data_IF_538443489864
#
_entry.id   IF_538443489864
#
_cell.length_a   1.000
_cell.length_b   1.000
_cell.length_c   1.000
_cell.angle_alpha   90.00
_cell.angle_beta   90.00
_cell.angle_gamma   90.00
#
_symmetry.space_group_name_H-M   'P 1'
#
loop_
_entity.id
_entity.type
_entity.pdbx_description
1 polymer ?
#
# COMPACT_ATOMS: atom_id res chain seq x y z
N UNK A 1 -2.87 2.26 11.94
CA UNK A 1 -1.55 3.12 12.45
C UNK A 1 -1.89 4.32 11.03
N UNK A 2 -1.09 5.51 11.22
CA UNK A 2 -0.99 6.65 10.32
C UNK A 2 0.49 6.23 10.06
N UNK A 3 0.30 6.71 8.32
CA UNK A 3 1.69 6.77 7.51
C UNK A 3 3.23 7.05 8.48
N UNK A 4 3.10 7.98 9.44
CA UNK A 4 4.24 8.58 10.19
C UNK A 4 4.32 7.66 11.30
N UNK A 5 3.49 7.14 11.97
CA UNK A 5 3.89 6.05 12.82
C UNK A 5 4.79 5.25 12.07
N UNK A 6 4.36 4.06 10.99
CA UNK A 6 4.71 3.22 9.87
C UNK A 6 6.22 3.86 9.74
N UNK A 7 6.53 5.08 9.12
CA UNK A 7 7.86 5.11 9.19
C UNK A 7 9.27 5.51 9.86
N UNK A 8 8.00 5.45 11.32
CA UNK A 8 8.87 5.26 12.37
C UNK A 8 9.12 3.87 13.12
N UNK A 9 8.71 3.04 12.94
CA UNK A 9 8.92 1.84 13.37
C UNK A 9 9.21 0.80 12.74
N UNK A 10 9.33 1.26 11.05
CA UNK A 10 9.96 0.25 9.61
C UNK A 10 10.96 1.47 9.13
N UNK A 11 11.89 1.94 9.84
CA UNK A 11 12.77 2.87 9.01
C UNK A 11 13.37 2.23 7.91
N UNK A 12 13.31 2.48 6.63
CA UNK A 12 14.29 2.84 5.01
C UNK A 12 13.88 0.96 4.92
N UNK A 13 12.54 0.77 4.77
CA UNK A 13 11.87 -0.91 4.75
C UNK A 13 10.76 -0.34 3.59
N UNK A 14 10.56 -1.57 2.60
CA UNK A 14 9.27 -1.34 1.73
C UNK A 14 8.19 -2.54 2.52
N UNK A 15 7.10 -1.60 2.56
CA UNK A 15 5.91 -2.45 3.61
C UNK A 15 4.62 -2.42 3.06
N UNK A 16 4.32 -3.25 2.83
CA UNK A 16 2.95 -3.89 2.60
C UNK A 16 1.78 -3.25 3.28
N UNK A 17 1.38 -2.62 3.12
CA UNK A 17 0.50 -2.16 3.82
C UNK A 17 -0.98 -2.39 3.46
N UNK A 18 -2.10 -2.69 4.52
CA UNK A 18 -3.54 -2.55 3.87
C UNK A 18 -4.00 -0.98 4.17
N UNK A 19 -4.98 -0.62 3.67
CA UNK A 19 -5.81 0.42 3.73
C UNK A 19 -6.73 0.36 4.74
N UNK A 20 -7.44 0.36 5.56
CA UNK A 20 -8.45 0.49 6.59
C UNK A 20 -9.30 1.15 6.43
N UNK A 21 -9.12 2.41 6.29
CA UNK A 21 -9.65 3.36 6.17
C UNK A 21 -8.89 4.42 5.10
N UNK A 22 -9.74 5.14 3.84
CA UNK A 22 -9.27 5.92 3.18
C UNK A 22 -10.53 6.49 2.38
N UNK A 23 -10.15 7.73 1.60
CA UNK A 23 -10.98 9.13 1.36
C UNK A 23 -10.90 9.23 -0.06
N UNK A 24 -11.63 8.77 -1.08
CA UNK A 24 -11.28 8.99 -2.31
C UNK A 24 -11.63 10.81 -3.07
N UNK A 25 -10.90 11.58 -3.14
CA UNK A 25 -11.77 12.61 -3.72
C UNK A 25 -10.49 13.47 -5.10
N UNK A 26 -11.13 13.72 -5.90
CA UNK A 26 -10.34 14.16 -7.73
C UNK A 26 -9.66 13.15 -8.10
N UNK A 27 -9.62 11.72 -7.98
CA UNK A 27 -9.05 10.56 -8.12
C UNK A 27 -7.94 10.36 -7.15
N UNK A 28 -7.64 11.20 -6.21
CA UNK A 28 -6.28 10.80 -5.00
C UNK A 28 -6.88 10.02 -4.07
N UNK A 29 -5.99 9.43 -3.85
CA UNK A 29 -6.68 8.02 -2.71
C UNK A 29 -5.93 8.48 -1.33
N UNK A 30 -6.77 9.31 0.04
CA UNK A 30 -5.77 9.42 0.59
C UNK A 30 -6.44 8.05 1.82
N UNK A 31 -5.16 8.04 2.15
CA UNK A 31 -5.01 6.45 3.17
C UNK A 31 -5.16 7.19 4.82
N UNK A 32 -6.16 7.18 5.35
CA UNK A 32 -5.88 7.97 6.66
C UNK A 32 -5.84 6.91 7.64
N UNK A 33 -5.90 5.68 8.20
CA UNK A 33 -5.74 4.31 8.71
C UNK A 33 -4.91 3.26 7.76
N UNK A 34 -4.27 2.57 8.33
CA UNK A 34 -3.76 1.43 7.63
C UNK A 34 -2.95 0.48 8.48
N UNK A 35 -3.08 -1.09 8.05
CA UNK A 35 -2.03 -1.96 9.10
C UNK A 35 -0.76 -1.93 8.56
N UNK A 36 0.28 -2.75 8.75
CA UNK A 36 1.09 -3.45 8.05
C UNK A 36 1.10 -5.03 8.06
N UNK A 37 1.10 -5.58 6.88
CA UNK A 37 0.71 -6.94 6.29
C UNK A 37 2.46 -7.65 6.94
N UNK A 38 3.05 -6.91 6.09
CA UNK A 38 4.32 -7.26 6.01
C UNK A 38 5.54 -6.39 5.43
N UNK A 39 6.76 -6.54 5.75
CA UNK A 39 8.42 -5.76 5.67
C UNK A 39 9.26 -6.51 4.33
N UNK A 40 9.73 -5.75 3.90
CA UNK A 40 10.98 -6.20 2.73
C UNK A 40 12.30 -5.28 2.77
N UNK A 41 12.98 -5.90 2.35
CA UNK A 41 14.42 -5.35 2.32
C UNK A 41 14.19 -4.92 0.73
N UNK A 42 13.50 -5.56 -0.19
CA UNK A 42 14.07 -5.29 -2.10
C UNK A 42 12.86 -4.78 -2.42
N UNK A 43 12.21 -4.62 -3.59
CA UNK A 43 10.85 -3.82 -4.01
C UNK A 43 10.38 -5.04 -5.00
N UNK A 44 11.42 -6.09 -5.52
CA UNK A 44 10.85 -7.52 -5.74
C UNK A 44 10.37 -8.10 -5.16
N UNK A 45 10.46 -8.70 -3.77
CA UNK A 45 10.01 -9.43 -3.04
C UNK A 45 8.62 -8.78 -2.20
N UNK A 46 8.74 -7.33 -2.19
CA UNK A 46 7.73 -6.64 -1.62
C UNK A 46 6.77 -6.64 -2.72
N UNK A 47 6.49 -6.26 -4.39
CA UNK A 47 5.95 -7.15 -5.22
C UNK A 47 5.55 -8.37 -5.54
N UNK A 48 6.24 -9.27 -5.27
CA UNK A 48 6.15 -10.80 -5.17
C UNK A 48 4.80 -11.08 -3.54
N UNK A 49 4.84 -10.55 -2.56
CA UNK A 49 4.21 -10.53 -1.57
C UNK A 49 2.87 -9.43 -1.66
N UNK A 50 2.83 -8.24 -2.20
CA UNK A 50 1.73 -7.79 -2.74
C UNK A 50 0.65 -8.95 -3.94
N UNK A 51 1.58 -9.58 -4.77
CA UNK A 51 0.39 -10.51 -5.26
C UNK A 51 -0.15 -11.48 -4.94
N UNK A 52 0.60 -12.22 -3.72
CA UNK A 52 0.21 -13.13 -3.47
C UNK A 52 -1.26 -12.71 -2.27
N UNK A 53 -0.88 -11.56 -1.72
CA UNK A 53 -1.70 -10.87 -0.59
C UNK A 53 -3.16 -10.58 -1.87
N UNK A 54 -2.88 -10.17 -2.87
CA UNK A 54 -4.52 -9.53 -3.40
C UNK A 54 -4.96 -10.73 -4.27
N UNK A 55 -3.95 -12.08 -4.73
CA UNK A 55 -5.01 -12.96 -5.04
C UNK A 55 -5.44 -14.02 -4.40
N UNK A 56 -5.08 -13.95 -3.17
CA UNK A 56 -5.80 -14.43 -1.58
C UNK A 56 -6.99 -13.92 -1.02
N UNK A 57 -6.82 -12.34 -1.36
CA UNK A 57 -7.74 -11.56 -0.68
C UNK A 57 -8.00 -10.37 -2.01
N UNK A 58 -8.75 -10.48 -2.85
CA UNK A 58 -8.76 -9.54 -3.99
C UNK A 58 -9.67 -8.03 -3.49
N UNK A 59 -10.79 -8.61 -2.89
CA UNK A 59 -11.50 -7.77 -2.37
C UNK A 59 -10.88 -6.31 -0.91
N UNK A 60 -9.68 -6.67 -0.86
CA UNK A 60 -8.71 -6.16 -0.08
C UNK A 60 -7.98 -4.77 -0.54
N UNK A 61 -7.48 -3.93 -0.23
CA UNK A 61 -7.03 -2.70 -0.72
C UNK A 61 -5.82 -2.67 -0.20
N UNK A 62 -4.47 -3.19 -0.96
CA UNK A 62 -3.34 -3.09 -0.60
C UNK A 62 -2.71 -2.26 -1.12
N UNK A 63 -1.31 -1.78 -0.57
CA UNK A 63 -0.49 -0.67 -1.20
C UNK A 63 0.92 -1.28 -0.62
N UNK A 64 2.27 -1.43 -1.86
CA UNK A 64 3.28 -0.86 -1.47
C UNK A 64 4.12 0.57 -1.31
N UNK A 65 4.77 1.03 -0.52
CA UNK A 65 5.13 2.14 0.27
C UNK A 65 6.73 1.58 0.51
N UNK A 66 7.57 2.93 0.11
CA UNK A 66 9.16 3.01 1.33
C UNK A 66 9.19 3.66 1.93
N UNK A 67 9.09 3.40 2.97
CA UNK A 67 9.05 4.34 4.43
C UNK A 67 10.30 5.53 4.61
N UNK A 68 11.32 5.70 3.54
CA UNK A 68 12.21 6.70 3.55
C UNK A 68 10.86 7.91 2.56
N UNK A 69 9.94 7.72 2.07
CA UNK A 69 8.78 8.34 2.08
C UNK A 69 7.79 8.90 2.83
N UNK A 70 8.49 10.34 3.92
CA UNK A 70 7.74 11.15 4.61
C UNK A 70 5.56 10.71 4.31
N UNK A 71 5.73 11.23 3.14
CA UNK A 71 4.29 11.50 2.59
C UNK A 71 4.23 10.62 1.16
N UNK A 72 2.64 9.86 0.99
CA UNK A 72 2.36 8.87 0.14
C UNK A 72 1.36 9.70 -0.76
N UNK A 73 1.34 9.36 -1.75
CA UNK A 73 0.27 9.86 -2.63
C UNK A 73 -0.14 8.29 -3.58
N UNK A 74 -1.43 8.12 -3.83
CA UNK A 74 -2.15 7.25 -4.42
C UNK A 74 -2.88 8.04 -4.99
N UNK A 75 -2.79 7.83 -6.39
CA UNK A 75 -3.82 8.58 -8.07
C UNK A 75 -4.34 6.92 -8.29
N UNK A 76 -5.86 7.23 -8.20
CA UNK A 76 -6.61 6.00 -8.54
C UNK A 76 -6.76 6.46 -10.26
N UNK A 77 -6.33 5.41 -11.23
CA UNK A 77 -6.08 5.13 -12.58
C UNK A 77 -7.43 4.06 -12.29
N UNK A 78 -8.66 3.76 -13.28
CA UNK A 78 -9.36 3.21 -13.55
C UNK A 78 -9.20 2.77 -14.89
N UNK A 79 -8.68 1.13 -14.28
CA UNK A 79 -8.52 0.34 -15.49
C UNK A 79 -9.73 -0.16 -16.45
N UNK A 80 -9.93 0.45 -17.67
CA UNK A 80 -10.95 -0.17 -18.62
C UNK A 80 -10.63 -1.50 -19.48
N UNK A 81 -9.65 -1.54 -19.20
CA UNK A 81 -8.99 -3.02 -19.67
C UNK A 81 -9.54 -4.50 -19.38
N UNK A 82 -9.66 -5.75 -20.25
CA UNK A 82 -10.27 -6.83 -19.74
C UNK A 82 -9.19 -7.43 -19.64
N UNK A 83 -9.14 -7.84 -17.80
CA UNK A 83 -8.22 -8.63 -16.98
C UNK A 83 -9.19 -9.64 -16.99
N UNK A 84 -7.68 -10.79 -17.69
CA UNK A 84 -7.81 -12.00 -18.64
C UNK A 84 -6.88 -13.29 -16.99
#
# INVERSE_FOLDING_TARGET
>A
MRWSEICNHYPGRFVLVEAIKAVSKNRLRTIEEMTVVEEYDNPVTAWEGYKLHHKENPEREFYVFHTSKQEIEVIEEYFTGVRK
#
